data_IF_236343426004
#
_entry.id   IF_236343426004
#
_cell.length_a   1.000
_cell.length_b   1.000
_cell.length_c   1.000
_cell.angle_alpha   90.00
_cell.angle_beta   90.00
_cell.angle_gamma   90.00
#
_symmetry.space_group_name_H-M   'P 1'
#
loop_
_entity.id
_entity.type
_entity.pdbx_description
1 polymer ?
#
# COMPACT_ATOMS: atom_id res chain seq x y z
N UNK A 1 1.56 -19.26 6.91
CA UNK A 1 0.90 -18.97 7.28
C UNK A 1 0.32 -17.51 6.65
N UNK A 2 -0.47 -17.36 5.86
CA UNK A 2 -0.62 -16.39 4.90
C UNK A 2 -0.98 -14.94 6.05
N UNK A 3 -0.55 -14.96 7.15
CA UNK A 3 -0.82 -13.99 7.84
C UNK A 3 0.39 -12.59 7.28
N UNK A 4 1.05 -13.59 6.41
CA UNK A 4 2.45 -12.42 5.90
C UNK A 4 2.05 -11.58 5.11
N UNK A 5 0.81 -11.63 4.42
CA UNK A 5 0.28 -10.84 4.13
C UNK A 5 0.33 -8.88 3.86
N UNK A 6 -0.31 -9.08 5.71
CA UNK A 6 0.46 -7.67 6.14
C UNK A 6 1.50 -7.51 6.36
N UNK A 7 2.60 -7.90 5.72
CA UNK A 7 3.92 -7.57 6.25
C UNK A 7 4.61 -6.84 5.04
N UNK A 8 3.78 -6.91 3.79
CA UNK A 8 5.15 -5.89 2.83
C UNK A 8 5.70 -4.82 3.07
N UNK A 9 6.66 -4.67 2.62
CA UNK A 9 7.06 -3.35 2.39
C UNK A 9 6.57 -2.69 1.13
N UNK A 10 6.70 -1.19 1.35
CA UNK A 10 6.40 -0.16 0.28
C UNK A 10 7.15 -1.25 -1.09
N UNK A 11 8.55 -1.71 -1.00
CA UNK A 11 8.74 -1.69 -1.88
C UNK A 11 8.20 -2.97 -2.81
N UNK A 12 7.33 -4.26 -1.68
CA UNK A 12 6.84 -5.40 -2.43
C UNK A 12 5.94 -4.85 -2.72
N UNK A 13 5.22 -4.10 -2.48
CA UNK A 13 3.67 -3.79 -2.98
C UNK A 13 4.09 -2.80 -3.94
N UNK A 14 5.44 -2.26 -4.62
CA UNK A 14 5.31 -1.37 -5.98
C UNK A 14 5.19 -2.54 -6.71
N UNK A 15 5.69 -3.48 -6.54
CA UNK A 15 6.35 -4.91 -7.37
C UNK A 15 5.30 -5.90 -7.91
N UNK A 16 4.44 -5.64 -6.76
CA UNK A 16 2.80 -6.43 -6.37
C UNK A 16 2.57 -6.32 -7.60
N UNK A 17 2.29 -4.66 -7.70
CA UNK A 17 0.77 -4.11 -8.13
C UNK A 17 1.75 -3.38 -9.56
N UNK A 18 3.03 -3.48 -9.51
CA UNK A 18 3.71 -2.74 -10.81
C UNK A 18 3.26 -1.41 -11.03
N UNK A 19 4.47 -0.72 -10.19
CA UNK A 19 3.89 0.26 -10.38
C UNK A 19 5.29 1.42 -9.58
N UNK A 20 6.04 2.27 -10.20
CA UNK A 20 6.50 2.93 -9.66
C UNK A 20 6.75 3.16 -7.86
N UNK A 21 5.69 3.77 -7.18
CA UNK A 21 5.50 4.57 -6.33
C UNK A 21 4.57 4.13 -5.75
N UNK A 22 4.33 2.79 -4.82
CA UNK A 22 2.94 2.73 -4.19
C UNK A 22 1.99 3.51 -3.17
N UNK A 23 2.81 4.45 -2.75
CA UNK A 23 1.95 5.91 -2.10
C UNK A 23 1.36 6.66 -2.93
N UNK A 24 2.18 6.76 -4.05
CA UNK A 24 1.64 7.72 -5.13
C UNK A 24 0.43 7.15 -5.75
N UNK A 25 0.10 5.76 -6.06
CA UNK A 25 -0.62 4.90 -6.55
C UNK A 25 -1.48 4.93 -5.25
N UNK A 26 -1.78 4.94 -4.57
CA UNK A 26 -2.84 4.55 -3.00
C UNK A 26 -3.30 6.32 -3.14
N UNK A 27 -2.70 7.26 -3.01
CA UNK A 27 -3.36 8.43 -3.27
C UNK A 27 -4.56 8.69 -4.53
N UNK A 28 -3.74 8.41 -5.46
CA UNK A 28 -4.68 8.52 -7.03
C UNK A 28 -5.88 7.45 -5.89
N UNK A 29 -5.84 6.12 -5.87
CA UNK A 29 -6.84 5.29 -5.93
C UNK A 29 -7.74 5.41 -5.33
N UNK A 30 -7.50 6.39 -3.88
CA UNK A 30 -8.14 7.49 -2.96
C UNK A 30 -9.18 8.35 -3.48
N UNK A 31 -8.46 9.09 -4.36
CA UNK A 31 -8.92 9.93 -5.07
C UNK A 31 -9.91 9.91 -6.06
N UNK A 32 -9.76 8.64 -6.77
CA UNK A 32 -10.66 8.51 -7.71
C UNK A 32 -11.53 7.34 -6.72
N UNK A 33 -12.03 7.34 -5.91
CA UNK A 33 -13.39 7.72 -4.70
C UNK A 33 -12.86 5.48 -4.93
N UNK A 34 -12.04 5.11 -5.42
CA UNK A 34 -11.61 3.54 -4.73
C UNK A 34 -11.42 3.21 -3.45
N UNK A 35 -11.84 3.73 -2.60
CA UNK A 35 -11.34 3.82 -1.17
C UNK A 35 -11.25 1.85 -0.72
N UNK A 36 -12.43 1.26 -1.30
CA UNK A 36 -11.82 -0.27 -1.01
C UNK A 36 -10.50 -0.49 -1.52
N UNK A 37 -10.16 -0.52 -2.62
CA UNK A 37 -8.91 -0.79 -3.31
C UNK A 37 -7.75 -0.26 -1.89
N UNK A 38 -7.74 0.81 -2.04
CA UNK A 38 -7.54 1.70 -1.09
C UNK A 38 -6.76 0.96 0.54
N UNK A 39 -8.14 0.85 1.32
CA UNK A 39 -8.07 0.30 2.04
C UNK A 39 -6.97 -1.10 2.32
N UNK A 40 -7.28 -2.10 1.07
CA UNK A 40 -6.88 -2.72 0.68
C UNK A 40 -5.04 -3.01 1.07
N UNK A 41 -4.52 -2.25 0.15
CA UNK A 41 -3.51 -1.60 -0.11
C UNK A 41 -2.58 -1.00 1.42
N UNK A 42 -3.00 -0.48 1.84
CA UNK A 42 -2.88 0.08 3.12
C UNK A 42 -2.95 -1.03 4.33
N UNK A 43 -3.61 -2.12 4.25
CA UNK A 43 -3.98 -3.54 5.43
C UNK A 43 -2.69 -4.15 4.81
N UNK A 44 -2.27 -4.45 3.78
CA UNK A 44 -0.88 -5.11 3.18
C UNK A 44 0.32 -4.79 4.28
N UNK A 45 0.31 -3.51 3.85
CA UNK A 45 1.72 -2.40 4.08
C UNK A 45 2.06 -3.26 5.84
N UNK A 46 3.17 -3.20 5.92
CA UNK A 46 3.77 -3.63 7.34
C UNK A 46 3.31 -2.36 8.30
N UNK A 47 3.84 -2.37 9.17
CA UNK A 47 3.86 -1.16 10.21
C UNK A 47 4.80 -0.02 9.49
N UNK A 48 6.11 -0.28 9.61
CA UNK A 48 7.06 0.61 8.89
C UNK A 48 6.76 1.40 7.71
N UNK A 49 5.84 0.54 6.74
CA UNK A 49 5.49 1.27 5.55
C UNK A 49 4.43 1.87 5.54
N UNK A 50 3.81 1.82 6.34
CA UNK A 50 2.39 2.47 7.12
C UNK A 50 2.80 3.66 7.33
N UNK A 51 3.88 3.92 8.17
CA UNK A 51 4.23 4.95 8.89
C UNK A 51 5.03 6.17 7.64
N UNK A 52 5.45 5.36 7.10
CA UNK A 52 6.32 5.84 5.73
C UNK A 52 5.11 6.80 5.33
N UNK A 53 4.32 5.83 5.01
CA UNK A 53 2.81 6.35 3.90
C UNK A 53 2.29 7.45 4.48
N UNK A 54 2.62 7.61 5.96
CA UNK A 54 1.71 8.62 6.57
C UNK A 54 2.38 9.94 6.41
N UNK A 55 3.71 9.80 6.37
CA UNK A 55 4.87 11.03 6.35
C UNK A 55 5.15 11.22 4.57
N UNK A 56 4.49 10.40 3.89
CA UNK A 56 4.60 10.79 2.36
C UNK A 56 3.49 12.17 2.45
#
# INVERSE_FOLDING_TARGET
>A
MGTKRHSKTASQQCRYYEVDNIFEYMVDTYINGNITSFKDIYRELNKGARRDFVDF
#
